data_IF_755580031550
#
_entry.id   IF_755580031550
#
_cell.length_a   1.000
_cell.length_b   1.000
_cell.length_c   1.000
_cell.angle_alpha   90.00
_cell.angle_beta   90.00
_cell.angle_gamma   90.00
#
_symmetry.space_group_name_H-M   'P 1'
#
loop_
_entity.id
_entity.type
_entity.pdbx_description
1 polymer ?
#
# COMPACT_ATOMS: atom_id res chain seq x y z
N UNK A 1 -1.08 0.65 8.58
CA UNK A 1 -2.26 0.29 8.06
C UNK A 1 -3.40 1.43 9.06
N UNK A 2 -4.19 1.70 8.37
CA UNK A 2 -4.99 3.04 9.13
C UNK A 2 -6.70 2.36 9.13
N UNK A 3 -7.29 2.98 10.00
CA UNK A 3 -8.89 2.76 10.08
C UNK A 3 -9.71 3.80 10.76
N UNK A 4 -10.94 3.77 10.71
CA UNK A 4 -11.59 4.75 11.74
C UNK A 4 -13.10 4.00 11.49
N UNK A 5 -13.60 4.20 13.27
CA UNK A 5 -15.21 4.27 12.97
C UNK A 5 -15.19 5.22 13.55
N UNK A 6 -16.47 5.47 12.70
CA UNK A 6 -17.72 6.71 13.17
C UNK A 6 -18.96 6.76 13.06
N UNK A 7 -19.90 7.13 14.44
CA UNK A 7 -20.85 7.15 14.38
C UNK A 7 -21.63 8.74 14.16
N UNK A 8 -22.88 8.75 13.10
CA UNK A 8 -22.88 9.87 12.43
C UNK A 8 -24.18 10.92 13.61
N UNK A 9 -24.41 12.18 13.89
CA UNK A 9 -26.05 12.51 14.47
C UNK A 9 -26.52 12.67 13.55
N UNK A 10 -28.01 12.15 13.30
CA UNK A 10 -28.41 12.18 12.40
C UNK A 10 -29.31 14.08 12.04
N UNK A 11 -29.50 14.48 13.25
CA UNK A 11 -29.58 15.91 13.43
C UNK A 11 -28.24 16.84 13.10
N UNK A 12 -27.17 16.48 12.84
CA UNK A 12 -26.00 17.29 12.64
C UNK A 12 -25.72 16.98 11.58
N UNK A 13 -25.98 17.70 9.92
CA UNK A 13 -26.05 16.74 9.04
C UNK A 13 -23.89 17.21 8.52
N UNK A 14 -23.59 16.74 7.98
CA UNK A 14 -22.61 17.00 7.13
C UNK A 14 -22.74 17.01 5.57
N UNK A 15 -22.27 17.90 4.98
CA UNK A 15 -22.87 18.41 3.54
C UNK A 15 -21.77 17.80 2.95
N UNK A 16 -21.15 17.33 1.78
CA UNK A 16 -20.26 17.17 0.92
C UNK A 16 -19.59 16.25 1.03
N UNK A 17 -20.10 15.03 1.80
CA UNK A 17 -19.48 14.00 1.92
C UNK A 17 -19.75 12.74 0.79
N UNK A 18 -18.38 12.30 0.22
CA UNK A 18 -17.98 11.40 -0.63
C UNK A 18 -16.72 10.22 -0.81
N UNK A 19 -16.58 9.84 -1.19
CA UNK A 19 -15.51 8.69 -1.87
C UNK A 19 -14.00 9.67 -1.47
N UNK A 20 -13.39 9.41 -0.36
CA UNK A 20 -12.30 10.21 0.03
C UNK A 20 -11.31 10.88 -1.13
N UNK A 21 -11.16 9.71 -1.89
CA UNK A 21 -10.45 9.21 -3.31
C UNK A 21 -10.66 10.67 -4.14
N UNK A 22 -11.63 10.55 -4.13
CA UNK A 22 -12.08 11.87 -5.16
C UNK A 22 -12.06 13.47 -4.73
N UNK A 23 -12.39 13.44 -3.58
CA UNK A 23 -12.17 14.79 -2.73
C UNK A 23 -10.68 15.55 -2.77
N UNK A 24 -10.68 16.62 -2.99
CA UNK A 24 -9.35 17.21 -2.75
C UNK A 24 -8.82 16.99 -1.24
N UNK A 25 -7.38 17.23 -1.21
CA UNK A 25 -6.74 16.77 0.05
C UNK A 25 -7.07 17.95 1.15
N UNK A 26 -7.16 19.37 0.78
CA UNK A 26 -7.76 20.59 1.69
C UNK A 26 -9.59 20.12 1.83
N UNK A 27 -10.06 19.43 0.82
CA UNK A 27 -11.36 19.52 1.28
C UNK A 27 -11.58 18.24 2.27
N UNK A 28 -10.85 16.83 2.08
CA UNK A 28 -10.71 16.23 3.13
C UNK A 28 -10.55 16.74 4.86
N UNK A 29 -9.04 17.39 4.40
CA UNK A 29 -8.72 18.18 5.67
C UNK A 29 -10.48 18.88 6.33
N UNK A 30 -11.18 19.93 6.09
CA UNK A 30 -12.15 20.68 6.52
C UNK A 30 -12.83 19.78 6.37
N UNK A 31 -13.75 18.68 5.75
CA UNK A 31 -14.40 17.64 5.75
C UNK A 31 -13.82 16.59 7.48
N UNK A 32 -12.64 16.44 7.55
CA UNK A 32 -12.50 15.53 8.53
C UNK A 32 -12.58 16.61 10.05
N UNK A 33 -12.60 17.53 10.04
CA UNK A 33 -12.84 19.02 11.41
C UNK A 33 -14.08 18.81 11.15
N UNK A 34 -14.81 19.18 10.59
CA UNK A 34 -16.39 18.68 10.67
C UNK A 34 -17.39 17.74 10.92
N UNK A 35 -16.46 16.39 10.84
CA UNK A 35 -16.94 14.80 11.27
C UNK A 35 -16.66 14.89 12.56
N UNK A 36 -15.51 15.35 12.93
CA UNK A 36 -15.09 15.43 14.26
C UNK A 36 -15.71 16.05 15.58
N UNK A 37 -16.48 17.44 14.67
CA UNK A 37 -16.83 18.28 15.79
C UNK A 37 -18.06 17.71 15.57
N UNK A 38 -18.78 16.72 14.62
CA UNK A 38 -20.45 16.90 14.53
C UNK A 38 -21.30 15.28 14.76
N UNK A 39 -19.92 14.32 14.59
CA UNK A 39 -20.12 12.94 14.91
C UNK A 39 -20.39 12.90 16.24
N UNK A 40 -21.27 11.72 16.79
CA UNK A 40 -21.48 11.51 18.04
C UNK A 40 -20.57 10.90 18.92
N UNK A 41 -19.79 9.81 18.00
CA UNK A 41 -18.35 9.27 18.50
C UNK A 41 -17.38 8.92 17.17
N UNK A 42 -16.44 8.87 17.58
CA UNK A 42 -15.35 8.40 16.33
C UNK A 42 -14.19 7.84 17.08
N UNK A 43 -13.51 7.38 16.41
CA UNK A 43 -12.06 6.43 16.91
C UNK A 43 -11.32 6.55 15.05
N UNK A 44 -9.75 6.63 15.68
CA UNK A 44 -9.04 6.15 14.55
C UNK A 44 -8.14 5.53 15.21
N UNK A 45 -7.83 4.09 14.48
CA UNK A 45 -6.96 3.27 14.61
C UNK A 45 -5.67 3.00 13.71
N UNK A 46 -4.76 2.21 13.97
CA UNK A 46 -3.90 1.52 13.38
C UNK A 46 -3.09 0.27 13.23
N UNK A 47 -2.60 -0.44 12.73
CA UNK A 47 -2.23 -1.67 12.81
C UNK A 47 -0.70 -0.92 11.98
N UNK A 48 0.53 -1.82 12.87
CA UNK A 48 1.80 -1.16 12.61
C UNK A 48 2.50 -2.14 11.60
N UNK A 49 3.74 -1.70 11.15
CA UNK A 49 4.63 -2.03 9.68
C UNK A 49 4.69 -3.97 10.65
N UNK A 50 5.22 -4.10 11.69
CA UNK A 50 5.86 -5.43 11.61
C UNK A 50 3.67 -6.24 12.13
N UNK A 51 3.41 -5.54 12.59
CA UNK A 51 1.50 -6.20 12.57
C UNK A 51 1.49 -6.34 11.36
N UNK A 52 1.42 -5.70 9.37
CA UNK A 52 1.36 -6.21 8.58
C UNK A 52 2.25 -7.04 8.02
N UNK A 53 3.32 -7.22 8.58
CA UNK A 53 4.18 -7.99 7.98
C UNK A 53 4.04 -9.61 8.75
N UNK A 54 3.39 -9.72 9.97
CA UNK A 54 2.89 -10.74 10.62
C UNK A 54 1.75 -11.21 10.28
N UNK A 55 0.73 -10.34 9.99
CA UNK A 55 -0.75 -10.60 9.71
C UNK A 55 -0.90 -10.86 8.17
N UNK A 56 -0.29 -10.41 7.58
CA UNK A 56 -0.67 -9.85 6.28
C UNK A 56 -1.76 -8.60 6.50
N UNK A 57 -1.19 -7.86 4.45
CA UNK A 57 -2.44 -6.31 4.76
C UNK A 57 -4.12 -6.09 5.12
N UNK A 58 -4.63 -8.02 5.01
CA UNK A 58 -5.60 -8.15 4.66
C UNK A 58 -6.03 -8.01 6.60
N UNK A 59 -5.61 -8.97 7.11
CA UNK A 59 -5.81 -9.18 8.57
C UNK A 59 -5.29 -8.33 9.14
N UNK A 60 -4.54 -7.23 8.83
CA UNK A 60 -3.84 -5.91 9.61
C UNK A 60 -5.45 -5.19 9.38
N UNK A 61 -5.68 -4.95 8.23
CA UNK A 61 -6.84 -4.11 8.14
C UNK A 61 -8.26 -3.95 9.17
N UNK A 62 -8.08 -5.84 9.08
CA UNK A 62 -9.20 -6.15 9.99
C UNK A 62 -9.40 -6.16 11.51
N UNK A 63 -7.95 -5.89 12.21
CA UNK A 63 -7.12 -5.29 13.11
C UNK A 63 -7.35 -4.11 13.51
N UNK A 64 -7.13 -3.39 12.58
CA UNK A 64 -7.20 -1.78 12.57
C UNK A 64 -8.44 -1.53 12.69
N UNK A 65 -9.61 -2.10 11.80
CA UNK A 65 -11.36 -1.75 12.25
C UNK A 65 -11.42 -1.95 13.29
N UNK A 66 -10.94 -3.49 13.92
CA UNK A 66 -11.59 -3.85 14.89
C UNK A 66 -11.22 -2.71 16.46
N UNK A 67 -9.78 -2.35 16.38
CA UNK A 67 -9.13 -1.26 17.09
C UNK A 67 -10.17 -0.39 17.13
N UNK A 68 -10.32 0.38 15.91
CA UNK A 68 -11.25 1.79 16.09
C UNK A 68 -12.61 1.47 16.56
N UNK A 69 -13.34 0.72 16.42
CA UNK A 69 -14.41 0.33 17.27
C UNK A 69 -14.63 0.30 18.45
N UNK A 70 -13.36 -0.41 18.51
CA UNK A 70 -13.51 -0.55 20.46
C UNK A 70 -12.60 1.05 21.11
N UNK A 71 -12.39 1.80 20.87
CA UNK A 71 -12.10 3.02 20.35
C UNK A 71 -13.46 4.13 20.57
N UNK A 72 -14.36 3.26 20.29
CA UNK A 72 -15.60 4.57 20.72
C UNK A 72 -15.68 4.37 21.58
N UNK A 73 -16.48 5.89 22.36
CA UNK A 73 -16.77 6.27 23.38
C UNK A 73 -18.30 5.35 23.29
N UNK A 74 -19.33 5.73 22.54
CA UNK A 74 -20.16 4.86 22.19
C UNK A 74 -20.42 3.11 21.42
N UNK A 75 -20.84 2.16 22.03
CA UNK A 75 -20.64 0.94 21.59
C UNK A 75 -21.80 1.18 20.25
N UNK A 76 -21.78 1.14 19.00
CA UNK A 76 -22.44 0.78 18.22
C UNK A 76 -23.43 -0.68 18.40
N UNK A 77 -24.35 -0.24 17.69
CA UNK A 77 -25.65 -1.53 17.40
C UNK A 77 -25.62 -2.35 16.07
N UNK A 78 -24.94 -1.35 15.27
CA UNK A 78 -24.83 -2.23 13.66
C UNK A 78 -23.48 -1.63 13.37
N UNK A 79 -22.45 -1.85 12.80
CA UNK A 79 -21.54 -1.40 11.77
C UNK A 79 -21.36 -1.97 10.68
N UNK A 80 -21.00 -0.90 9.66
CA UNK A 80 -21.44 -0.71 8.34
C UNK A 80 -19.57 -0.26 7.57
N UNK A 81 -19.32 -1.37 6.89
CA UNK A 81 -17.94 -1.77 6.85
C UNK A 81 -17.42 -1.83 5.37
N UNK A 82 -16.75 -0.85 4.85
CA UNK A 82 -16.22 -0.94 3.01
C UNK A 82 -15.48 -2.15 3.08
N UNK A 83 -16.12 -2.94 1.79
CA UNK A 83 -15.43 -3.97 1.60
C UNK A 83 -16.31 -5.06 1.23
N UNK A 84 -15.92 -6.69 1.66
CA UNK A 84 -16.28 -7.64 1.68
C UNK A 84 -17.02 -8.41 2.30
N UNK A 85 -15.96 -8.47 3.72
CA UNK A 85 -15.43 -8.90 5.07
C UNK A 85 -16.04 -8.18 6.37
N UNK A 86 -16.06 -8.86 7.06
CA UNK A 86 -15.99 -8.19 8.48
C UNK A 86 -15.53 -8.29 9.26
N UNK A 87 -14.78 -8.12 10.42
CA UNK A 87 -14.28 -8.44 11.38
C UNK A 87 -15.21 -8.78 12.74
N UNK A 88 -14.62 -9.23 13.48
CA UNK A 88 -15.21 -9.65 14.95
C UNK A 88 -15.40 -8.48 15.44
N UNK A 89 -16.42 -7.60 15.84
CA UNK A 89 -16.47 -6.53 16.15
C UNK A 89 -17.20 -6.47 17.70
N UNK A 90 -18.06 -7.36 18.15
CA UNK A 90 -18.59 -7.41 19.20
C UNK A 90 -20.01 -6.73 19.21
N UNK A 91 -20.31 -6.43 17.90
CA UNK A 91 -21.93 -5.89 17.44
C UNK A 91 -22.30 -6.60 16.01
N UNK A 92 -23.55 -6.52 15.66
CA UNK A 92 -23.88 -6.42 14.15
C UNK A 92 -23.06 -6.08 13.08
N UNK A 93 -22.31 -6.54 12.83
CA UNK A 93 -21.93 -6.11 10.99
C UNK A 93 -22.00 -6.44 9.72
N UNK A 94 -21.79 -5.39 8.92
CA UNK A 94 -22.62 -5.65 7.66
C UNK A 94 -21.37 -4.80 6.62
N UNK A 95 -20.88 -5.76 5.51
CA UNK A 95 -19.50 -5.89 4.73
C UNK A 95 -20.83 -4.93 3.67
N UNK A 96 -20.33 -3.68 3.06
CA UNK A 96 -20.87 -3.29 1.84
C UNK A 96 -19.56 -2.65 0.93
N UNK A 97 -19.78 -3.04 -0.30
CA UNK A 97 -18.67 -3.12 -1.65
C UNK A 97 -18.64 -1.85 -1.58
N UNK A 98 -17.94 -1.02 -1.89
CA UNK A 98 -17.82 0.80 -2.38
C UNK A 98 -18.31 1.17 -1.32
N UNK A 99 -18.50 0.91 -0.08
CA UNK A 99 -19.56 1.68 0.94
C UNK A 99 -19.58 2.94 1.32
N UNK A 100 -17.98 3.62 0.50
CA UNK A 100 -17.59 5.15 1.06
C UNK A 100 -18.15 5.70 -0.10
N UNK A 101 -18.93 5.33 -1.13
CA UNK A 101 -19.27 5.89 -2.39
C UNK A 101 -20.87 5.59 -1.95
N UNK A 102 -21.53 5.04 -1.82
CA UNK A 102 -22.58 5.02 -1.41
C UNK A 102 -23.26 5.26 0.36
N UNK A 103 -22.80 5.67 1.16
CA UNK A 103 -23.22 5.69 2.68
C UNK A 103 -22.16 6.86 3.39
N UNK A 104 -23.04 7.68 3.92
CA UNK A 104 -22.37 8.96 4.44
C UNK A 104 -21.56 8.80 5.65
N UNK A 105 -21.90 7.46 6.33
CA UNK A 105 -21.34 7.03 7.48
C UNK A 105 -19.81 6.11 7.02
N UNK A 106 -20.02 5.63 5.99
CA UNK A 106 -18.73 4.73 5.33
C UNK A 106 -17.59 5.87 4.82
N UNK A 107 -18.14 7.16 3.96
CA UNK A 107 -17.27 7.71 3.71
C UNK A 107 -16.84 8.89 4.69
N UNK A 108 -17.63 9.26 5.83
CA UNK A 108 -16.82 10.15 7.01
C UNK A 108 -15.69 9.21 7.80
N UNK A 109 -15.68 7.55 7.57
CA UNK A 109 -14.60 7.06 8.35
C UNK A 109 -13.70 7.07 7.35
N UNK A 110 -13.80 6.70 5.88
CA UNK A 110 -12.69 6.75 5.06
C UNK A 110 -11.94 8.12 5.19
N UNK A 111 -12.41 8.94 4.87
CA UNK A 111 -12.07 10.60 5.41
C UNK A 111 -11.18 10.70 6.30
N UNK A 112 -11.51 10.39 7.71
CA UNK A 112 -10.44 10.50 8.87
C UNK A 112 -9.65 9.40 8.59
N UNK A 113 -9.98 8.48 8.41
CA UNK A 113 -8.53 7.03 8.24
C UNK A 113 -7.69 7.98 6.90
N UNK A 114 -8.05 8.62 5.70
CA UNK A 114 -7.24 8.91 4.69
C UNK A 114 -6.35 10.30 5.12
N UNK A 115 -7.20 11.06 6.13
CA UNK A 115 -6.48 12.29 6.34
C UNK A 115 -5.29 12.13 6.99
N UNK A 116 -5.68 11.45 8.45
CA UNK A 116 -4.68 10.74 9.36
C UNK A 116 -3.79 9.82 8.98
N UNK A 117 -3.58 9.29 7.97
CA UNK A 117 -2.67 8.32 7.15
C UNK A 117 -1.99 9.40 6.44
N UNK A 118 -2.53 10.31 5.54
CA UNK A 118 -2.29 11.44 5.31
C UNK A 118 -0.70 12.51 5.99
N UNK A 119 -1.04 12.74 7.18
CA UNK A 119 -0.81 13.63 8.49
C UNK A 119 0.41 12.88 8.40
N UNK A 120 0.43 11.41 8.97
CA UNK A 120 1.25 10.55 9.03
C UNK A 120 2.90 10.38 8.40
N UNK A 121 2.20 10.22 7.18
CA UNK A 121 3.28 10.56 6.03
C UNK A 121 3.84 11.56 6.05
N UNK A 122 3.25 12.45 6.42
CA UNK A 122 3.83 14.00 6.14
C UNK A 122 4.82 14.26 7.17
N UNK A 123 4.35 13.93 8.69
CA UNK A 123 5.91 13.92 10.07
C UNK A 123 6.84 12.76 9.61
N UNK A 124 6.35 11.69 8.47
CA UNK A 124 7.37 10.58 8.60
C UNK A 124 8.42 11.28 7.17
N UNK A 125 8.27 12.39 6.38
CA UNK A 125 8.64 12.85 5.15
C UNK A 125 9.86 13.76 6.31
N UNK A 126 9.29 14.37 7.30
CA UNK A 126 10.38 15.37 8.11
C UNK A 126 11.95 14.21 8.42
N UNK A 127 11.30 12.86 9.09
CA UNK A 127 12.67 12.12 9.61
C UNK A 127 13.03 11.25 8.21
N UNK A 128 12.64 10.98 7.13
CA UNK A 128 12.86 10.47 5.95
C UNK A 128 12.81 11.32 4.60
N UNK A 129 13.38 12.39 4.72
CA UNK A 129 12.92 13.71 3.57
C UNK A 129 13.39 12.75 2.11
N UNK A 130 14.61 11.97 2.10
CA UNK A 130 15.06 11.58 0.92
C UNK A 130 13.89 10.62 0.24
N UNK A 131 12.87 9.91 1.15
CA UNK A 131 12.03 9.19 0.49
C UNK A 131 10.96 9.47 -0.21
N UNK A 132 10.81 11.36 0.17
CA UNK A 132 9.42 11.73 -0.82
C UNK A 132 7.64 11.38 -0.13
N UNK A 133 7.75 10.64 0.95
CA UNK A 133 7.17 10.45 1.80
C UNK A 133 5.23 11.61 1.77
N UNK A 134 6.03 12.23 2.01
CA UNK A 134 5.04 13.78 1.82
C UNK A 134 4.08 14.11 0.61
N UNK A 135 4.83 13.18 -0.77
CA UNK A 135 4.36 13.12 -1.62
C UNK A 135 3.21 12.14 -2.08
N UNK A 136 3.98 10.72 -2.46
CA UNK A 136 3.13 9.48 -2.67
C UNK A 136 3.29 8.76 -1.14
N UNK A 137 2.87 8.88 -0.30
CA UNK A 137 2.33 8.49 0.56
C UNK A 137 2.93 6.98 1.21
N UNK A 138 3.37 6.86 0.61
CA UNK A 138 4.39 4.90 0.40
C UNK A 138 3.91 4.59 -0.27
N UNK A 139 3.01 5.08 -1.52
CA UNK A 139 2.97 4.17 -2.21
C UNK A 139 3.68 3.63 -3.55
N UNK A 140 3.77 2.42 -4.36
CA UNK A 140 4.93 2.00 -4.84
C UNK A 140 4.84 3.13 -6.54
N UNK A 141 4.85 4.02 -6.32
CA UNK A 141 4.79 5.22 -7.59
C UNK A 141 6.59 5.30 -7.79
N UNK A 142 6.77 5.76 -8.92
CA UNK A 142 7.82 5.99 -9.86
C UNK A 142 9.09 6.28 -8.74
N UNK A 143 8.94 7.74 -8.31
CA UNK A 143 9.67 8.51 -7.64
C UNK A 143 9.87 7.65 -6.14
N UNK A 144 9.17 6.74 -5.89
CA UNK A 144 9.56 5.75 -3.95
C UNK A 144 10.27 5.25 -4.46
N UNK A 145 9.93 4.08 -6.03
CA UNK A 145 10.74 3.22 -6.44
C UNK A 145 12.07 2.99 -6.75
N UNK A 146 12.20 4.74 -7.44
CA UNK A 146 13.87 5.25 -7.25
C UNK A 146 14.40 5.29 -5.87
N UNK A 147 13.96 6.04 -5.23
CA UNK A 147 14.26 5.72 -3.94
C UNK A 147 14.70 4.58 -3.34
N UNK A 148 13.93 3.53 -3.27
CA UNK A 148 14.28 2.46 -2.36
C UNK A 148 15.01 2.45 -3.37
N UNK A 149 15.14 2.48 -4.94
CA UNK A 149 16.38 1.42 -5.51
C UNK A 149 17.74 2.57 -5.48
N UNK A 150 18.18 3.55 -4.62
CA UNK A 150 19.04 4.32 -4.46
C UNK A 150 19.40 3.83 -3.04
N UNK A 151 18.69 4.39 -2.15
CA UNK A 151 18.99 4.14 -0.32
C UNK A 151 18.41 2.35 0.14
N UNK A 152 17.78 1.95 -0.45
CA UNK A 152 16.86 0.86 0.12
C UNK A 152 15.82 0.89 1.29
N UNK A 153 15.59 0.02 1.91
CA UNK A 153 14.28 0.18 2.69
C UNK A 153 14.68 0.87 3.97
N UNK A 154 14.16 1.99 4.92
CA UNK A 154 14.01 1.66 6.16
C UNK A 154 12.96 1.78 6.74
N UNK A 155 13.05 1.65 8.35
CA UNK A 155 12.10 0.79 9.48
C UNK A 155 10.61 1.21 8.52
N UNK A 156 10.41 2.23 7.94
CA UNK A 156 8.56 2.07 7.87
C UNK A 156 7.99 1.19 6.54
N UNK A 157 9.23 0.62 5.86
CA UNK A 157 8.61 -0.10 4.86
C UNK A 157 8.24 -1.59 5.80
N UNK A 158 7.38 -2.21 4.97
CA UNK A 158 6.36 -3.17 5.05
C UNK A 158 7.05 -4.58 4.32
N UNK A 159 8.57 -5.31 4.93
CA UNK A 159 9.49 -6.38 4.57
C UNK A 159 8.46 -7.35 3.72
N UNK A 160 7.05 -7.46 4.12
CA UNK A 160 6.18 -8.98 3.39
C UNK A 160 6.05 -8.12 1.53
N UNK A 161 6.13 -6.73 1.19
CA UNK A 161 5.88 -6.65 0.49
C UNK A 161 7.13 -6.29 -0.96
N UNK A 162 6.27 -7.06 -2.01
CA UNK A 162 7.80 -7.58 -2.83
C UNK A 162 8.55 -6.31 -3.14
N UNK A 163 8.54 -4.66 -3.44
CA UNK A 163 9.14 -4.13 -3.58
C UNK A 163 10.18 -3.63 -2.58
N UNK A 164 9.85 -4.10 -1.57
CA UNK A 164 10.56 -4.19 -0.25
C UNK A 164 11.42 -5.65 0.53
N UNK A 165 10.65 -6.74 0.57
CA UNK A 165 10.75 -8.16 0.58
C UNK A 165 12.22 -8.49 0.05
N UNK A 166 12.78 -7.70 -1.61
CA UNK A 166 13.68 -8.18 -2.51
C UNK A 166 15.06 -8.13 -1.09
N UNK A 167 14.94 -6.86 -0.60
CA UNK A 167 16.12 -6.24 -0.01
C UNK A 167 16.62 -7.38 0.95
N UNK A 168 15.41 -8.51 1.46
CA UNK A 168 16.50 -9.36 2.26
C UNK A 168 16.25 -11.15 2.03
N UNK A 169 16.19 -10.94 0.75
CA UNK A 169 16.54 -12.20 0.00
C UNK A 169 17.67 -12.47 -0.20
N UNK A 170 18.78 -13.26 -0.53
CA UNK A 170 20.13 -13.79 -0.61
C UNK A 170 20.64 -12.58 -0.78
N UNK A 171 22.26 -12.64 -1.07
CA UNK A 171 23.18 -11.72 -1.15
C UNK A 171 23.29 -10.79 -2.13
N UNK A 172 21.68 -10.41 -2.68
CA UNK A 172 21.41 -9.13 -3.54
C UNK A 172 21.58 -7.82 -2.65
N UNK A 173 21.58 -7.90 -1.43
CA UNK A 173 21.93 -6.05 -0.79
C UNK A 173 22.73 -6.59 0.35
N UNK A 174 23.80 -7.37 0.46
CA UNK A 174 24.60 -7.61 1.57
C UNK A 174 26.05 -7.22 0.97
N UNK A 175 27.04 -7.92 -0.05
CA UNK A 175 28.19 -7.53 -0.46
C UNK A 175 28.26 -6.38 -1.48
N UNK A 176 27.16 -6.70 -2.57
CA UNK A 176 26.96 -6.07 -3.73
C UNK A 176 26.36 -5.07 -4.25
N UNK A 177 25.73 -4.73 -3.45
CA UNK A 177 24.52 -3.50 -3.46
C UNK A 177 25.27 -2.15 -3.09
N UNK A 178 26.01 -2.22 -2.16
CA UNK A 178 27.49 -1.03 -1.87
C UNK A 178 28.02 -0.82 -2.62
N UNK A 179 28.25 -1.53 -3.61
CA UNK A 179 29.53 -1.45 -4.41
C UNK A 179 29.36 -1.18 -6.10
N UNK A 180 27.79 -1.12 -6.17
CA UNK A 180 27.54 -0.65 -7.94
C UNK A 180 27.14 0.75 -8.08
N UNK A 181 27.71 1.26 -9.31
CA UNK A 181 27.60 2.49 -9.19
C UNK A 181 25.73 2.90 -9.04
N UNK A 182 25.66 3.80 -8.56
CA UNK A 182 23.82 4.02 -7.92
C UNK A 182 22.79 3.87 -9.05
N UNK A 183 23.64 4.48 -10.35
CA UNK A 183 22.50 4.22 -12.23
C UNK A 183 22.27 2.65 -12.06
N UNK A 184 23.18 1.84 -11.76
CA UNK A 184 22.63 0.34 -12.18
C UNK A 184 22.03 -0.12 -11.11
N UNK A 185 22.10 0.04 -9.65
CA UNK A 185 21.79 -0.07 -8.44
C UNK A 185 20.08 0.08 -9.06
N UNK A 186 19.83 1.32 -8.89
CA UNK A 186 18.17 1.69 -9.27
C UNK A 186 17.83 0.81 -10.63
N UNK A 187 18.51 0.76 -11.62
CA UNK A 187 17.76 0.46 -13.04
C UNK A 187 17.53 -1.22 -12.64
N UNK A 188 18.76 -1.97 -11.76
CA UNK A 188 18.50 -3.38 -11.55
C UNK A 188 16.98 -3.65 -10.21
N UNK A 189 17.20 -2.83 -9.53
CA UNK A 189 15.72 -2.99 -8.83
C UNK A 189 14.70 -2.93 -9.42
N UNK A 190 14.68 -1.67 -10.61
CA UNK A 190 13.54 -1.34 -11.25
C UNK A 190 12.98 -2.70 -12.73
N UNK A 191 14.32 -3.51 -12.61
CA UNK A 191 14.23 -4.86 -13.70
C UNK A 191 13.18 -5.80 -12.40
N UNK A 192 13.65 -5.59 -11.54
CA UNK A 192 13.15 -6.65 -10.59
C UNK A 192 11.28 -6.40 -10.25
N UNK A 193 11.41 -4.80 -9.88
CA UNK A 193 9.80 -4.61 -9.97
C UNK A 193 9.39 -4.55 -10.96
N UNK A 194 9.50 -4.69 -12.16
CA UNK A 194 8.70 -4.54 -13.36
C UNK A 194 8.67 -5.97 -13.65
N UNK A 195 9.73 -7.25 -13.27
CA UNK A 195 9.35 -7.95 -13.74
C UNK A 195 8.66 -9.07 -13.11
N UNK A 196 8.56 -8.33 -11.70
CA UNK A 196 7.55 -9.15 -10.69
C UNK A 196 6.14 -8.80 -11.04
N UNK A 197 5.84 -7.23 -11.46
CA UNK A 197 4.60 -6.67 -11.72
C UNK A 197 4.29 -7.77 -13.11
N UNK A 198 4.81 -7.96 -14.01
CA UNK A 198 4.57 -8.83 -15.63
C UNK A 198 4.12 -10.32 -15.00
N UNK A 199 5.28 -10.56 -13.65
CA UNK A 199 5.19 -12.15 -13.12
C UNK A 199 3.57 -12.34 -12.46
N UNK A 200 2.74 -11.16 -11.94
CA UNK A 200 2.25 -11.19 -11.20
C UNK A 200 0.72 -10.61 -11.71
N UNK A 201 0.94 -10.41 -12.84
CA UNK A 201 -0.23 -9.76 -14.08
C UNK A 201 -1.71 -10.87 -14.22
N UNK A 202 -2.36 -10.39 -13.54
CA UNK A 202 -3.77 -11.56 -13.53
C UNK A 202 -3.97 -11.49 -15.26
N UNK A 203 -4.63 -12.72 -16.03
CA UNK A 203 -5.13 -12.79 -17.12
C UNK A 203 -4.65 -12.64 -18.54
N UNK A 204 -2.88 -12.72 -18.03
CA UNK A 204 -1.65 -12.34 -19.22
C UNK A 204 -1.97 -13.92 -20.08
N UNK A 205 -2.09 -13.73 -21.29
CA UNK A 205 -1.87 -14.63 -22.14
C UNK A 205 -0.32 -15.43 -22.50
N UNK A 206 0.24 -16.64 -22.70
CA UNK A 206 1.54 -16.92 -22.64
C UNK A 206 2.14 -15.58 -24.14
N UNK A 207 1.55 -15.84 -24.85
CA UNK A 207 2.10 -14.83 -26.37
C UNK A 207 2.66 -13.44 -25.97
N UNK A 208 1.41 -12.81 -25.24
CA UNK A 208 1.56 -11.47 -24.70
C UNK A 208 2.83 -10.98 -23.71
N UNK A 209 2.99 -12.79 -22.61
CA UNK A 209 3.90 -12.34 -21.62
C UNK A 209 5.38 -12.64 -21.93
N UNK A 210 5.77 -13.66 -23.61
CA UNK A 210 7.01 -13.36 -23.60
C UNK A 210 7.17 -12.11 -25.26
N UNK A 211 5.72 -11.22 -25.68
CA UNK A 211 6.13 -10.40 -26.12
C UNK A 211 6.73 -9.22 -24.77
N UNK A 212 6.44 -8.65 -23.88
CA UNK A 212 6.50 -7.92 -22.45
C UNK A 212 7.64 -8.25 -22.05
N UNK A 213 7.71 -9.84 -22.10
CA UNK A 213 9.25 -10.12 -21.42
C UNK A 213 10.50 -9.80 -22.22
N UNK A 214 10.68 -9.83 -23.44
CA UNK A 214 11.19 -9.64 -24.77
C UNK A 214 11.15 -7.83 -24.64
N UNK A 215 10.47 -6.95 -24.44
CA UNK A 215 10.37 -5.28 -24.30
C UNK A 215 11.25 -5.06 -23.04
N UNK A 216 10.76 -5.70 -21.93
CA UNK A 216 11.57 -5.78 -20.47
C UNK A 216 13.42 -5.75 -20.64
N UNK A 217 13.84 -6.95 -21.49
CA UNK A 217 14.87 -7.14 -22.05
C UNK A 217 15.74 -6.10 -22.81
N UNK A 218 14.94 -5.67 -23.63
CA UNK A 218 15.63 -4.52 -24.25
C UNK A 218 15.74 -3.32 -23.63
N UNK A 219 14.77 -2.82 -22.94
CA UNK A 219 14.45 -1.62 -22.03
C UNK A 219 15.68 -1.62 -20.95
N UNK A 220 16.26 -2.81 -20.25
CA UNK A 220 17.52 -3.02 -19.10
C UNK A 220 18.49 -3.95 -20.12
N UNK A 221 18.74 -3.58 -21.03
CA UNK A 221 20.00 -4.53 -21.69
C UNK A 221 21.37 -3.80 -21.18
N UNK A 222 21.89 -2.69 -20.33
CA UNK A 222 22.64 -2.36 -19.76
C UNK A 222 23.14 -3.23 -18.69
N UNK A 223 21.66 -3.27 -17.72
CA UNK A 223 21.98 -3.75 -16.34
C UNK A 223 21.89 -5.32 -16.83
N UNK A 224 21.41 -5.94 -17.52
CA UNK A 224 21.56 -7.60 -18.24
C UNK A 224 22.73 -7.78 -18.84
N UNK A 225 23.49 -6.77 -19.21
CA UNK A 225 25.26 -6.81 -19.55
C UNK A 225 25.98 -6.88 -18.70
N UNK A 226 25.49 -6.14 -17.74
CA UNK A 226 27.04 -5.34 -15.98
C UNK A 226 27.16 -7.55 -15.16
N UNK A 227 28.25 -7.25 -15.15
CA UNK A 227 28.43 -8.28 -14.47
C UNK A 227 28.19 -8.47 -13.11
N UNK A 228 28.43 -6.60 -12.62
CA UNK A 228 28.24 -6.54 -11.21
C UNK A 228 26.48 -6.27 -10.75
N UNK A 229 25.47 -6.62 -11.85
CA UNK A 229 24.22 -7.04 -11.79
C UNK A 229 23.75 -8.24 -11.66
N UNK A 230 24.47 -8.92 -11.78
CA UNK A 230 24.62 -10.51 -12.43
C UNK A 230 23.80 -11.12 -11.14
N UNK A 231 23.72 -11.32 -9.59
CA UNK A 231 22.93 -11.60 -8.82
C UNK A 231 21.41 -11.22 -9.26
N UNK A 232 21.60 -10.01 -9.77
CA UNK A 232 19.64 -9.51 -9.62
C UNK A 232 19.37 -10.08 -10.81
N UNK A 233 19.92 -9.83 -12.04
CA UNK A 233 19.76 -10.60 -12.88
C UNK A 233 19.06 -12.02 -12.89
N UNK A 234 19.96 -13.18 -12.02
CA UNK A 234 19.62 -14.83 -11.49
C UNK A 234 18.20 -14.54 -10.98
N UNK A 235 18.01 -13.54 -10.01
CA UNK A 235 16.34 -13.42 -9.72
C UNK A 235 15.49 -13.15 -10.50
N UNK A 236 15.78 -11.83 -11.54
CA UNK A 236 14.73 -12.09 -12.04
C UNK A 236 14.28 -12.82 -13.20
N UNK A 237 15.53 -13.56 -13.66
CA UNK A 237 15.65 -14.61 -14.14
C UNK A 237 14.34 -15.81 -13.86
N UNK A 238 14.40 -16.00 -12.56
CA UNK A 238 13.84 -16.97 -11.78
C UNK A 238 12.51 -16.64 -11.52
N UNK A 239 12.36 -15.28 -11.51
CA UNK A 239 10.71 -14.94 -11.00
C UNK A 239 9.97 -14.66 -12.63
N UNK A 240 10.93 -15.05 -13.93
CA UNK A 240 10.04 -14.59 -14.96
C UNK A 240 9.70 -16.29 -15.60
N UNK A 241 10.99 -16.94 -15.54
CA UNK A 241 11.21 -18.60 -15.93
C UNK A 241 9.82 -18.94 -15.04
N UNK A 242 9.43 -18.58 -14.08
CA UNK A 242 8.23 -19.22 -13.21
C UNK A 242 7.11 -18.64 -13.60
N UNK A 243 6.90 -17.63 -13.47
CA UNK A 243 5.66 -17.33 -14.51
C UNK A 243 5.31 -17.80 -15.57
N UNK A 244 6.51 -17.83 -16.53
CA UNK A 244 6.09 -18.73 -18.06
C UNK A 244 5.57 -19.81 -17.73
N UNK A 245 6.03 -20.15 -16.46
CA UNK A 245 5.91 -22.06 -16.66
C UNK A 245 4.16 -22.24 -16.29
N UNK A 246 4.06 -21.20 -15.53
CA UNK A 246 2.43 -21.46 -14.96
C UNK A 246 1.31 -21.09 -16.40
N UNK A 247 1.85 -19.90 -16.41
CA UNK A 247 1.24 -19.84 -18.06
C UNK A 247 1.17 -20.90 -19.37
N UNK A 248 1.74 -21.93 -19.31
CA UNK A 248 2.23 -22.93 -20.25
C UNK A 248 1.17 -23.92 -19.28
N UNK A 249 0.79 -24.24 -18.45
CA UNK A 249 0.22 -25.33 -17.52
C UNK A 249 -1.15 -25.01 -17.46
N UNK A 250 -1.64 -23.62 -17.16
CA UNK A 250 -2.70 -23.08 -17.49
C UNK A 250 -3.63 -22.89 -19.13
#
# INVERSE_FOLDING_TARGET
MHAAAVILDGKRRINGLADSKVLTPERREVLAGRIKERAVAWAVASASVEEIDRLNIFHASMLAMRRAVEQLDVRPEEAWIDGNHCPDLGCTAKAIVDGDALHPVISAASILAKTTRDAEMRALHERYPQYGFARHKGYATAEHLDALGRLGPCEIHRRSFYAVGVFFQGDLFGDTWGAMAESLRVRSYRLYCEAKKLSDAAGLGLAEFDKLHRSLKRRYADVLAAEEAAPHVEIVTSVLRNARRQLRSD
#
